data_IF_777640316389
#
_entry.id   IF_777640316389
#
_cell.length_a   1.000
_cell.length_b   1.000
_cell.length_c   1.000
_cell.angle_alpha   90.00
_cell.angle_beta   90.00
_cell.angle_gamma   90.00
#
_symmetry.space_group_name_H-M   'P 1'
#
loop_
_entity.id
_entity.type
_entity.pdbx_description
1 polymer ?
#
# COMPACT_ATOMS: atom_id res chain seq x y z
N UNK A 1 -11.42 4.21 14.43
CA UNK A 1 -11.00 5.18 13.53
C UNK A 1 -11.18 4.85 11.91
N UNK A 2 -12.26 5.07 11.22
CA UNK A 2 -12.60 5.01 10.13
C UNK A 2 -11.72 6.08 9.02
N UNK A 3 -11.22 5.08 8.63
CA UNK A 3 -10.06 6.40 7.55
C UNK A 3 -11.42 6.41 6.13
N UNK A 4 -12.05 7.49 5.90
CA UNK A 4 -13.01 7.59 5.25
C UNK A 4 -12.85 7.44 3.96
N UNK A 5 -13.83 6.51 3.54
CA UNK A 5 -14.52 6.57 1.99
C UNK A 5 -13.97 6.79 0.63
N UNK A 6 -12.54 6.55 0.66
CA UNK A 6 -12.28 6.93 -0.25
C UNK A 6 -11.29 5.59 -0.98
N UNK A 7 -11.82 5.53 -2.38
CA UNK A 7 -11.03 4.81 -3.01
C UNK A 7 -9.18 4.53 -3.04
N UNK A 8 -8.34 3.38 -2.87
CA UNK A 8 -7.72 3.53 -2.56
C UNK A 8 -6.82 3.55 -4.09
N UNK A 9 -7.11 3.81 -5.24
CA UNK A 9 -6.52 4.74 -6.29
C UNK A 9 -6.81 6.68 -6.41
N UNK A 10 -7.22 6.86 -5.37
CA UNK A 10 -7.49 8.57 -4.94
C UNK A 10 -6.15 8.96 -3.47
N UNK A 11 -5.80 7.28 -2.81
CA UNK A 11 -4.89 7.88 -1.82
C UNK A 11 -3.82 8.92 -2.25
N UNK A 12 -3.82 9.67 -1.32
CA UNK A 12 -2.29 10.29 -1.64
C UNK A 12 -1.30 9.35 -0.73
N UNK A 13 -0.12 10.00 -0.77
CA UNK A 13 1.21 9.27 0.34
C UNK A 13 0.85 9.20 1.38
N UNK A 14 0.51 10.10 2.07
CA UNK A 14 -0.44 10.30 3.45
C UNK A 14 -1.31 9.12 3.79
N UNK A 15 -1.98 9.21 2.86
CA UNK A 15 -2.89 8.22 3.43
C UNK A 15 -2.27 6.51 2.90
N UNK A 16 -1.80 6.74 2.50
CA UNK A 16 -0.99 5.07 2.45
C UNK A 16 -0.14 4.55 3.22
N UNK A 17 0.26 6.30 4.10
CA UNK A 17 1.39 5.79 5.19
C UNK A 17 0.11 5.43 6.27
N UNK A 18 -0.92 6.48 6.57
CA UNK A 18 -1.66 5.41 7.34
C UNK A 18 -2.49 4.30 7.36
N UNK A 19 -2.82 3.97 6.28
CA UNK A 19 -2.85 2.44 5.48
C UNK A 19 -1.91 1.36 6.63
N UNK A 20 -0.55 1.98 6.09
CA UNK A 20 0.71 1.32 7.21
C UNK A 20 0.57 0.54 8.26
N UNK A 21 0.08 1.70 8.76
CA UNK A 21 -0.08 1.77 10.52
C UNK A 21 -1.54 0.59 10.47
N UNK A 22 -2.22 0.98 10.06
CA UNK A 22 -3.23 -0.22 10.01
C UNK A 22 -2.98 -1.62 9.85
N UNK A 23 -2.09 -1.99 9.17
CA UNK A 23 -1.72 -3.07 9.01
C UNK A 23 -0.38 -3.51 9.45
N UNK A 24 -0.05 -2.97 10.27
CA UNK A 24 1.29 -3.32 11.42
C UNK A 24 2.50 -2.92 10.72
N UNK A 25 2.35 -2.22 9.39
CA UNK A 25 3.72 -2.42 8.77
C UNK A 25 3.90 -0.76 8.37
N UNK A 26 3.33 0.32 9.47
CA UNK A 26 3.81 1.64 10.01
C UNK A 26 5.25 1.84 9.75
N UNK A 27 6.18 0.92 10.36
CA UNK A 27 7.44 1.20 10.26
C UNK A 27 7.67 0.64 8.69
N UNK A 28 7.39 0.86 7.83
CA UNK A 28 7.76 0.77 6.30
C UNK A 28 7.33 2.45 5.66
N UNK A 29 6.89 2.68 6.66
CA UNK A 29 6.30 4.27 5.93
C UNK A 29 7.05 5.52 5.45
N UNK A 30 7.96 5.29 5.95
CA UNK A 30 9.48 6.20 5.35
C UNK A 30 9.82 5.87 3.86
N UNK A 31 10.04 4.38 3.98
CA UNK A 31 10.26 4.04 2.54
C UNK A 31 9.12 4.28 1.21
N UNK A 32 7.76 4.32 1.86
CA UNK A 32 6.66 4.47 0.96
C UNK A 32 6.58 5.94 0.76
N UNK A 33 7.13 7.09 1.82
CA UNK A 33 7.38 8.44 1.94
C UNK A 33 8.66 9.05 0.88
N UNK A 34 9.70 8.08 0.87
CA UNK A 34 10.66 8.44 0.37
C UNK A 34 10.35 8.13 -1.07
N UNK A 35 9.75 6.73 -1.64
CA UNK A 35 9.48 6.49 -2.92
C UNK A 35 8.07 7.47 -3.44
N UNK A 36 7.54 7.90 -2.41
CA UNK A 36 6.64 9.14 -3.06
C UNK A 36 5.29 7.97 -3.43
N UNK A 37 5.03 6.77 -2.46
CA UNK A 37 3.92 5.62 -3.31
C UNK A 37 2.72 6.13 -2.98
N UNK A 38 1.66 7.00 -4.03
CA UNK A 38 0.82 7.10 -3.49
C UNK A 38 -0.41 5.80 -3.75
N UNK A 39 -1.12 6.01 -3.79
CA UNK A 39 -2.29 5.12 -3.97
C UNK A 39 -2.36 4.39 -5.13
N UNK A 40 -2.37 4.70 -6.37
CA UNK A 40 -2.21 4.16 -7.58
C UNK A 40 -0.83 3.46 -7.54
N UNK A 41 0.07 3.96 -7.28
CA UNK A 41 1.28 2.81 -7.27
C UNK A 41 0.92 2.11 -6.38
N UNK A 42 0.92 2.31 -4.89
CA UNK A 42 0.47 0.85 -3.98
C UNK A 42 -0.20 0.16 -4.79
N UNK A 43 -1.34 0.22 -5.54
CA UNK A 43 -2.18 -1.13 -6.09
C UNK A 43 -1.15 -1.40 -7.22
N UNK A 44 -0.50 -0.63 -8.00
CA UNK A 44 0.38 -1.03 -9.08
C UNK A 44 2.07 -2.38 -8.25
N UNK A 45 1.98 -1.62 -7.18
CA UNK A 45 3.62 -2.65 -6.74
C UNK A 45 3.53 -4.21 -6.52
N UNK A 46 4.53 -4.49 -7.35
CA UNK A 46 5.05 -5.72 -7.70
C UNK A 46 6.52 -6.12 -6.35
N UNK A 47 6.22 -7.41 -6.54
CA UNK A 47 7.20 -7.93 -5.52
C UNK A 47 8.68 -7.20 -5.57
N UNK A 48 8.65 -7.35 -6.51
CA UNK A 48 10.06 -6.26 -7.37
C UNK A 48 10.22 -4.94 -6.68
N UNK A 49 9.03 -4.31 -6.76
CA UNK A 49 9.38 -2.70 -6.36
C UNK A 49 9.10 -2.64 -4.83
N UNK A 50 8.49 -3.70 -3.98
CA UNK A 50 8.61 -4.04 -2.77
C UNK A 50 10.16 -4.48 -1.80
N UNK A 51 10.50 -5.34 -2.96
CA UNK A 51 12.41 -5.26 -2.47
C UNK A 51 13.30 -4.87 -2.82
N UNK A 52 13.30 -3.83 -4.34
CA UNK A 52 14.39 -3.34 -4.79
C UNK A 52 13.61 -1.47 -4.42
N UNK A 53 12.72 -1.15 -4.18
CA UNK A 53 12.39 0.21 -4.36
C UNK A 53 12.19 0.52 -2.72
N UNK A 54 11.04 -0.39 -1.76
CA UNK A 54 11.00 0.11 -1.13
C UNK A 54 12.04 -1.06 0.39
N UNK A 55 12.65 -1.70 -0.37
CA UNK A 55 13.74 -2.43 0.56
C UNK A 55 13.11 -3.24 1.71
N UNK A 56 11.97 -3.85 1.69
CA UNK A 56 11.02 -4.72 2.41
C UNK A 56 11.92 -6.32 1.85
N UNK A 57 12.81 -6.43 2.80
CA UNK A 57 13.59 -7.80 2.77
C UNK A 57 12.58 -8.76 3.07
N UNK A 58 11.95 -8.59 3.98
CA UNK A 58 11.09 -9.42 4.90
C UNK A 58 9.63 -10.17 4.44
N UNK A 59 9.89 -11.27 3.94
CA UNK A 59 8.79 -12.10 2.78
C UNK A 59 7.50 -12.14 3.89
N UNK A 60 7.71 -12.28 4.90
CA UNK A 60 6.13 -11.96 5.43
C UNK A 60 5.67 -10.69 5.12
N UNK A 61 6.31 -9.66 5.18
CA UNK A 61 5.80 -7.78 5.48
C UNK A 61 5.22 -8.02 3.92
N UNK A 62 5.92 -8.37 3.00
CA UNK A 62 5.31 -8.69 1.26
C UNK A 62 4.47 -9.41 1.10
N UNK A 63 4.34 -10.07 2.00
CA UNK A 63 3.02 -11.32 2.15
C UNK A 63 1.53 -10.05 2.28
N UNK A 64 1.76 -9.96 3.56
CA UNK A 64 1.24 -9.30 4.25
C UNK A 64 0.31 -8.23 3.21
N UNK A 65 1.47 -7.41 2.95
CA UNK A 65 1.28 -5.91 2.20
C UNK A 65 0.28 -6.49 0.62
N UNK A 66 0.84 -7.81 0.14
CA UNK A 66 0.40 -7.99 -1.05
C UNK A 66 -1.18 -8.51 -1.01
N UNK A 67 -1.71 -9.29 0.26
CA UNK A 67 -3.14 -9.24 0.44
C UNK A 67 -3.75 -8.24 0.42
N UNK A 68 -3.32 -7.54 1.35
CA UNK A 68 -4.04 -6.40 1.72
C UNK A 68 -4.47 -5.59 0.33
N UNK A 69 -3.43 -5.43 -0.18
CA UNK A 69 -3.32 -4.73 -2.20
C UNK A 69 -4.30 -5.31 -2.49
N UNK A 70 -3.84 -6.63 -2.84
CA UNK A 70 -5.11 -7.77 -3.43
C UNK A 70 -6.44 -7.02 -2.75
N UNK A 71 -6.99 -6.96 -1.70
CA UNK A 71 -8.31 -6.64 -0.94
C UNK A 71 -8.47 -5.04 -1.69
N UNK A 72 -7.49 -4.08 -1.35
CA UNK A 72 -8.01 -2.61 -1.78
C UNK A 72 -8.35 -2.77 -3.51
N UNK A 73 -7.90 -3.67 -3.99
CA UNK A 73 -7.96 -4.03 -5.25
C UNK A 73 -9.63 -4.31 -5.77
N UNK A 74 -9.85 -5.19 -4.85
CA UNK A 74 -11.14 -5.88 -5.04
C UNK A 74 -12.59 -4.75 -4.40
N UNK A 75 -12.12 -4.28 -3.78
CA UNK A 75 -12.81 -3.12 -2.96
C UNK A 75 -13.29 -2.04 -4.53
N UNK A 76 -12.93 -1.91 -5.01
CA UNK A 76 -12.59 -1.16 -6.20
C UNK A 76 -13.26 -1.65 -7.49
N UNK A 77 -14.56 -2.05 -7.56
CA UNK A 77 -15.18 -2.72 -8.48
C UNK A 77 -15.27 -1.55 -9.53
N UNK A 78 -14.28 -2.39 -10.51
CA UNK A 78 -13.96 -1.95 -12.15
C UNK A 78 -15.66 -2.38 -12.71
N UNK A 79 -16.10 -1.25 -12.93
CA UNK A 79 -17.63 -1.56 -13.62
C UNK A 79 -17.83 -1.60 -14.86
N UNK A 80 -17.45 -2.57 -15.56
CA UNK A 80 -17.41 -2.65 -16.76
C UNK A 80 -19.05 -2.12 -17.83
#
# INVERSE_FOLDING_TARGET
MGCGGSKPQSWKVKDVVAFLDTIELGMHAEAFKASSVNGKMLLQLTDQDMLQTLNIQNKLHRQKLRDEIATLKKATPHVV
#
